data_IF_001561848461
#
_entry.id   IF_001561848461
#
_cell.length_a   1.000
_cell.length_b   1.000
_cell.length_c   1.000
_cell.angle_alpha   90.00
_cell.angle_beta   90.00
_cell.angle_gamma   90.00
#
_symmetry.space_group_name_H-M   'P 1'
#
loop_
_entity.id
_entity.type
_entity.pdbx_description
1 polymer ?
#
# COMPACT_ATOMS: atom_id res chain seq x y z
N UNK A 1 6.10 26.63 21.52
CA UNK A 1 5.09 27.06 22.33
C UNK A 1 4.28 25.98 22.93
N UNK A 2 4.00 26.24 24.07
CA UNK A 2 2.98 24.52 24.62
C UNK A 2 1.80 24.70 23.86
N UNK A 3 1.11 23.55 23.50
CA UNK A 3 0.28 23.84 23.07
C UNK A 3 -0.99 24.23 23.86
N UNK A 4 -2.00 24.60 23.48
CA UNK A 4 -3.35 25.52 24.37
C UNK A 4 -3.92 23.98 24.78
N UNK A 5 -4.63 24.04 25.75
CA UNK A 5 -5.51 23.03 26.66
C UNK A 5 -6.53 21.89 25.62
N UNK A 6 -7.19 23.04 24.63
CA UNK A 6 -7.88 22.81 23.44
C UNK A 6 -7.52 21.90 22.64
N UNK A 7 -6.30 22.35 22.13
CA UNK A 7 -5.86 21.28 20.68
C UNK A 7 -5.39 20.13 21.36
N UNK A 8 -5.16 19.84 22.75
CA UNK A 8 -4.75 18.28 23.27
C UNK A 8 -6.00 17.77 23.24
N UNK A 9 -6.96 18.47 23.69
CA UNK A 9 -8.25 17.76 23.45
C UNK A 9 -9.20 17.68 22.19
N UNK A 10 -8.81 18.08 21.06
CA UNK A 10 -8.78 17.86 19.37
C UNK A 10 -8.15 16.89 18.97
N UNK A 11 -6.65 16.69 19.56
CA UNK A 11 -5.81 16.00 19.58
C UNK A 11 -6.00 14.18 19.80
N UNK A 12 -6.71 14.42 21.24
CA UNK A 12 -7.26 13.12 21.79
C UNK A 12 -8.60 12.47 21.32
N UNK A 13 -9.10 13.50 20.69
CA UNK A 13 -10.47 13.02 19.44
C UNK A 13 -10.37 12.35 18.75
N UNK A 14 -9.33 13.05 18.03
CA UNK A 14 -9.02 13.00 16.65
C UNK A 14 -7.88 11.38 16.37
N UNK A 15 -7.03 11.23 17.37
CA UNK A 15 -6.00 10.10 17.29
C UNK A 15 -7.33 8.73 18.09
N UNK A 16 -9.03 8.90 18.75
CA UNK A 16 -9.43 8.09 18.91
C UNK A 16 -10.51 7.79 17.62
N UNK A 17 -10.80 8.89 17.00
CA UNK A 17 -11.55 8.37 15.80
C UNK A 17 -10.51 7.42 15.02
N UNK A 18 -9.14 7.80 14.73
CA UNK A 18 -8.20 7.17 13.80
C UNK A 18 -8.07 5.96 14.55
N UNK A 19 -7.73 5.21 15.84
CA UNK A 19 -7.86 4.37 16.46
C UNK A 19 -9.13 2.67 16.47
N UNK A 20 -10.22 3.34 16.32
CA UNK A 20 -11.37 3.25 15.70
C UNK A 20 -11.82 3.01 14.43
N UNK A 21 -11.70 3.99 13.84
CA UNK A 21 -11.43 3.31 12.22
C UNK A 21 -10.57 2.56 11.84
N UNK A 22 -9.53 2.60 12.33
CA UNK A 22 -8.54 1.21 11.99
C UNK A 22 -8.92 -0.41 12.19
N UNK A 23 -9.48 -0.33 13.34
CA UNK A 23 -10.29 -1.52 14.08
C UNK A 23 -11.27 -1.74 13.81
N UNK A 24 -12.20 -0.97 12.90
CA UNK A 24 -13.51 -1.26 13.32
C UNK A 24 -13.67 -1.17 11.80
N UNK A 25 -12.79 -0.19 10.79
CA UNK A 25 -13.56 0.26 9.65
C UNK A 25 -14.82 1.08 9.62
N UNK A 26 -15.12 1.48 10.76
CA UNK A 26 -16.42 2.31 11.01
C UNK A 26 -16.51 3.32 11.92
N UNK A 27 -16.50 4.41 12.07
CA UNK A 27 -16.25 5.75 13.05
C UNK A 27 -16.89 5.81 13.97
N UNK A 28 -16.28 5.91 14.84
CA UNK A 28 -16.65 6.13 16.58
C UNK A 28 -18.30 6.87 16.34
N UNK A 29 -19.29 6.66 17.31
CA UNK A 29 -20.53 7.44 17.63
C UNK A 29 -20.18 8.72 18.13
N UNK A 30 -20.63 9.91 18.10
CA UNK A 30 -20.16 11.25 19.30
C UNK A 30 -20.10 10.41 21.16
N UNK A 31 -20.92 9.67 20.80
CA UNK A 31 -20.88 8.96 22.27
C UNK A 31 -20.12 8.50 22.64
N UNK A 32 -19.50 7.18 22.06
CA UNK A 32 -18.46 6.71 22.22
C UNK A 32 -17.32 7.84 22.51
N UNK A 33 -17.08 8.71 21.50
CA UNK A 33 -16.39 9.89 21.75
C UNK A 33 -16.19 10.60 22.55
N UNK A 34 -17.35 10.51 23.16
CA UNK A 34 -17.54 11.69 24.98
C UNK A 34 -17.09 10.76 25.93
N UNK A 35 -17.51 9.58 25.63
CA UNK A 35 -17.00 8.61 26.49
C UNK A 35 -15.38 8.36 26.87
N UNK A 36 -14.58 7.93 25.84
CA UNK A 36 -13.27 7.50 25.41
C UNK A 36 -12.73 8.78 25.86
N UNK A 37 -12.62 10.35 25.72
CA UNK A 37 -11.73 11.19 25.99
C UNK A 37 -12.41 11.79 27.27
N UNK A 38 -13.14 11.17 27.85
CA UNK A 38 -13.66 11.61 29.36
C UNK A 38 -14.51 13.22 29.38
N UNK A 39 -15.33 12.51 28.41
CA UNK A 39 -16.14 14.52 28.21
C UNK A 39 -17.30 14.26 29.01
N UNK A 40 -18.21 15.18 29.44
CA UNK A 40 -19.58 14.49 30.29
C UNK A 40 -20.99 15.30 29.00
N UNK A 41 -20.45 16.10 27.87
CA UNK A 41 -21.42 16.93 26.78
C UNK A 41 -21.08 16.09 25.52
N UNK A 42 -21.95 15.78 24.99
CA UNK A 42 -21.86 15.55 23.68
C UNK A 42 -21.97 16.69 22.80
N UNK A 43 -22.44 17.67 23.60
CA UNK A 43 -22.47 19.30 22.53
C UNK A 43 -21.39 19.45 22.46
N UNK A 44 -20.09 19.51 23.79
CA UNK A 44 -18.86 19.83 23.31
C UNK A 44 -17.57 18.81 22.51
N UNK A 45 -18.39 17.78 22.36
CA UNK A 45 -17.68 16.59 21.25
C UNK A 45 -18.31 17.37 20.14
N UNK A 46 -19.59 18.15 19.96
CA UNK A 46 -19.93 18.76 18.44
C UNK A 46 -18.92 19.78 18.22
N UNK A 47 -18.99 20.47 19.03
CA UNK A 47 -17.72 21.66 19.02
C UNK A 47 -16.35 21.48 19.06
N UNK A 48 -15.68 20.33 19.25
CA UNK A 48 -14.60 20.03 18.98
C UNK A 48 -14.40 19.34 17.60
N UNK A 49 -15.57 18.56 17.06
CA UNK A 49 -15.19 18.08 15.99
C UNK A 49 -15.75 19.24 14.77
N UNK A 50 -16.74 20.03 15.19
CA UNK A 50 -16.53 21.65 14.01
C UNK A 50 -15.32 22.39 14.20
N UNK A 51 -14.41 22.33 15.21
CA UNK A 51 -13.29 22.94 14.73
C UNK A 51 -12.21 22.40 14.01
N UNK A 52 -12.12 20.62 14.62
CA UNK A 52 -11.41 19.83 13.72
C UNK A 52 -11.79 19.69 12.11
N UNK A 53 -13.20 20.21 11.57
CA UNK A 53 -13.35 20.44 10.45
C UNK A 53 -12.91 21.42 9.74
N UNK A 54 -12.76 22.80 10.42
CA UNK A 54 -12.25 24.08 10.36
C UNK A 54 -10.70 24.05 9.99
N UNK A 55 -9.98 23.20 10.50
CA UNK A 55 -8.92 23.18 10.62
C UNK A 55 -8.22 22.33 9.64
N UNK A 56 -9.32 21.65 8.68
CA UNK A 56 -9.02 20.89 7.62
C UNK A 56 -8.48 19.52 8.08
N UNK A 57 -8.59 18.84 9.48
CA UNK A 57 -8.21 17.38 9.90
C UNK A 57 -9.01 16.71 9.92
N UNK A 58 -10.15 16.89 9.61
CA UNK A 58 -11.52 15.56 9.88
C UNK A 58 -12.95 16.62 8.49
N UNK A 59 -13.05 15.64 7.66
CA UNK A 59 -14.01 16.18 6.70
C UNK A 59 -15.50 15.32 7.34
N UNK A 60 -16.68 15.32 6.96
CA UNK A 60 -17.89 15.04 7.27
C UNK A 60 -18.76 14.92 6.15
N UNK A 61 -18.86 13.72 5.61
CA UNK A 61 -19.65 13.24 4.45
C UNK A 61 -21.12 13.36 4.65
N UNK A 62 -21.39 14.95 4.09
CA UNK A 62 -23.03 15.10 4.28
C UNK A 62 -23.94 14.33 3.88
N UNK A 63 -23.57 13.15 2.86
CA UNK A 63 -24.42 12.06 2.33
C UNK A 63 -24.80 10.74 2.73
N UNK A 64 -23.83 10.59 3.72
CA UNK A 64 -23.67 8.86 4.48
C UNK A 64 -23.77 9.88 5.95
N UNK A 65 -24.64 8.90 6.83
CA UNK A 65 -25.12 9.40 8.45
C UNK A 65 -23.51 8.40 9.34
N UNK A 66 -23.03 9.20 9.33
CA UNK A 66 -21.76 8.94 10.23
C UNK A 66 -20.55 8.66 9.57
N UNK A 67 -20.39 9.51 8.57
CA UNK A 67 -19.15 9.35 7.70
C UNK A 67 -18.39 10.45 8.41
N UNK A 68 -17.39 9.80 9.46
CA UNK A 68 -16.55 11.26 9.70
C UNK A 68 -15.01 10.68 9.13
N UNK A 69 -14.31 11.40 8.27
CA UNK A 69 -12.72 10.74 7.51
C UNK A 69 -11.68 11.93 7.94
N UNK A 70 -10.76 11.38 8.73
CA UNK A 70 -9.72 12.11 8.96
C UNK A 70 -8.48 12.10 7.22
N UNK A 71 -8.40 13.49 6.82
CA UNK A 71 -7.90 13.86 6.43
C UNK A 71 -6.30 13.84 6.49
N UNK A 72 -5.45 13.72 5.27
CA UNK A 72 -4.10 13.59 5.10
C UNK A 72 -3.36 14.76 6.27
N UNK A 73 -4.27 16.18 6.27
CA UNK A 73 -3.41 16.57 7.01
C UNK A 73 -3.82 16.36 8.91
N UNK A 74 -4.78 15.88 8.76
CA UNK A 74 -5.55 15.30 10.12
C UNK A 74 -4.02 14.11 10.69
N UNK A 75 -4.00 13.38 10.18
CA UNK A 75 -2.95 12.38 10.01
C UNK A 75 -1.48 12.44 10.20
N UNK A 76 -1.17 13.76 9.75
CA UNK A 76 0.39 14.00 9.62
C UNK A 76 0.14 15.02 11.55
N UNK A 77 -0.40 15.51 12.06
CA UNK A 77 -1.09 15.94 13.14
C UNK A 77 -0.96 15.13 14.59
N UNK A 78 -1.45 14.10 14.33
CA UNK A 78 -1.34 12.76 14.39
C UNK A 78 0.09 12.14 14.87
N UNK A 79 1.10 12.81 13.93
CA UNK A 79 2.17 12.19 13.63
C UNK A 79 2.27 10.86 12.84
N UNK A 80 1.11 10.50 11.92
CA UNK A 80 0.94 9.35 11.36
C UNK A 80 1.60 9.07 10.33
N UNK A 81 2.60 8.60 9.97
CA UNK A 81 3.21 8.67 8.51
C UNK A 81 2.29 7.73 7.81
N UNK A 82 2.03 8.25 6.59
CA UNK A 82 1.64 7.47 5.33
C UNK A 82 2.15 5.95 4.98
N UNK A 83 1.47 4.88 5.02
CA UNK A 83 2.07 3.72 4.80
C UNK A 83 2.40 3.94 3.55
N UNK A 84 4.09 3.31 3.33
CA UNK A 84 4.34 3.89 1.86
C UNK A 84 5.02 2.45 1.65
N UNK A 85 5.31 1.94 0.59
CA UNK A 85 5.63 0.66 -0.20
C UNK A 85 7.17 1.07 -0.47
N UNK A 86 8.60 0.24 -0.32
CA UNK A 86 9.53 0.41 -1.27
C UNK A 86 9.64 0.05 -2.05
N UNK A 87 9.97 1.35 -2.70
CA UNK A 87 10.77 1.01 -4.26
C UNK A 87 12.57 -0.17 -4.40
N UNK A 88 12.33 -0.67 -5.30
CA UNK A 88 13.25 -1.29 -5.37
C UNK A 88 13.81 -1.31 -6.69
N UNK A 89 15.34 -0.73 -6.85
CA UNK A 89 15.64 -0.65 -8.16
C UNK A 89 16.34 -2.00 -8.54
N UNK A 90 16.90 -2.22 -8.23
CA UNK A 90 17.58 -3.86 -8.81
C UNK A 90 17.62 -5.02 -7.20
N UNK A 91 17.29 -5.86 -8.06
CA UNK A 91 16.91 -7.77 -7.00
C UNK A 91 17.80 -7.95 -7.20
N UNK A 92 18.58 -8.60 -6.52
CA UNK A 92 20.00 -9.54 -6.34
C UNK A 92 19.27 -10.84 -5.33
N UNK A 93 19.85 -12.25 -6.11
CA UNK A 93 20.05 -13.10 -5.40
C UNK A 93 20.56 -13.21 -4.15
N UNK A 94 20.28 -13.49 -3.24
CA UNK A 94 20.73 -14.34 -1.87
C UNK A 94 20.94 -12.89 -0.99
N UNK A 95 20.45 -12.09 -0.73
CA UNK A 95 20.05 -10.94 -0.50
C UNK A 95 18.61 -10.60 -0.34
N UNK A 96 18.16 -9.98 0.59
CA UNK A 96 16.43 -9.99 1.48
C UNK A 96 16.20 -8.85 0.26
N UNK A 97 15.26 -8.75 -0.37
CA UNK A 97 14.62 -8.25 -1.29
C UNK A 97 14.38 -6.61 -0.50
N UNK A 98 14.67 -6.16 0.56
CA UNK A 98 14.58 -4.78 0.95
C UNK A 98 15.37 -4.83 2.24
N UNK A 99 16.69 -5.54 1.46
CA UNK A 99 18.19 -4.80 1.74
C UNK A 99 18.38 -2.75 1.87
N UNK A 100 18.52 -2.60 2.81
CA UNK A 100 18.77 -0.90 2.51
C UNK A 100 19.20 -0.58 1.77
N UNK A 101 20.12 -0.48 1.06
CA UNK A 101 21.00 -0.17 -0.43
C UNK A 101 20.18 -0.89 -1.75
N UNK A 102 19.23 -1.32 -1.60
CA UNK A 102 18.20 -1.35 -2.97
C UNK A 102 17.09 -0.79 -3.27
N UNK A 103 17.23 0.12 -1.97
CA UNK A 103 15.40 0.99 -1.84
C UNK A 103 15.89 2.42 -2.45
N UNK A 104 15.30 2.51 -3.41
CA UNK A 104 15.81 3.98 -4.03
C UNK A 104 15.18 4.98 -3.84
N UNK A 105 13.61 4.27 -3.38
CA UNK A 105 12.11 5.59 -3.01
C UNK A 105 11.47 4.87 -2.72
N UNK A 106 10.22 5.58 -1.59
CA UNK A 106 8.73 5.26 -0.89
C UNK A 106 7.97 5.25 -1.82
N UNK A 107 7.06 4.75 -2.26
CA UNK A 107 5.47 5.11 -2.54
C UNK A 107 4.50 5.05 -1.53
N UNK A 108 3.24 5.70 -1.50
CA UNK A 108 2.30 5.85 -1.09
C UNK A 108 1.43 4.60 -1.03
N UNK A 109 1.25 3.55 0.02
CA UNK A 109 -0.12 2.80 0.04
C UNK A 109 -1.11 2.78 -0.76
N UNK A 110 -1.44 2.83 -1.85
CA UNK A 110 -3.10 2.60 -2.15
C UNK A 110 -3.98 2.54 -1.64
N UNK A 111 -5.01 3.06 -1.33
CA UNK A 111 -6.16 2.91 -0.33
C UNK A 111 -7.09 1.57 -0.70
N UNK A 112 -6.83 1.18 -1.63
CA UNK A 112 -7.65 -0.12 -1.75
C UNK A 112 -6.53 -1.10 -2.34
N UNK A 113 -5.72 -1.45 -1.95
CA UNK A 113 -4.56 -2.08 -1.48
C UNK A 113 -4.88 -2.74 0.01
N UNK A 114 -5.45 -3.51 -0.32
CA UNK A 114 -5.92 -4.30 1.33
C UNK A 114 -4.46 -5.31 1.43
N UNK A 115 -3.30 -5.14 2.03
CA UNK A 115 -2.39 -5.38 2.18
C UNK A 115 -1.53 -4.89 3.35
N UNK A 116 -0.97 -4.89 4.09
CA UNK A 116 0.35 -4.49 5.52
C UNK A 116 1.28 -4.20 4.36
N UNK A 117 1.84 -2.24 4.47
CA UNK A 117 2.72 -2.26 3.63
C UNK A 117 3.98 -2.94 3.95
N UNK A 118 4.63 -3.73 4.64
CA UNK A 118 5.24 -4.20 4.91
C UNK A 118 5.40 -5.55 4.06
N UNK A 119 4.70 -6.30 3.68
CA UNK A 119 4.11 -7.29 2.53
C UNK A 119 4.53 -7.00 1.35
N UNK A 120 4.37 -5.82 0.89
CA UNK A 120 4.55 -5.11 -0.29
C UNK A 120 5.93 -4.21 -0.97
N UNK A 121 6.44 -4.56 -2.35
CA UNK A 121 7.49 -4.11 -2.98
C UNK A 121 6.94 -3.28 -4.66
N UNK A 122 7.48 -1.98 -4.64
CA UNK A 122 7.34 -1.91 -5.58
C UNK A 122 8.57 -2.39 -6.55
N UNK A 123 8.32 -2.52 -7.83
CA UNK A 123 9.61 -2.41 -8.55
C UNK A 123 9.74 -2.12 -9.94
N UNK A 124 10.44 -1.66 -10.62
CA UNK A 124 10.29 -0.74 -12.03
C UNK A 124 10.63 -2.09 -13.06
N UNK A 125 9.83 -1.99 -13.82
CA UNK A 125 9.88 -2.63 -15.20
C UNK A 125 10.53 -2.57 -16.14
N UNK A 126 11.83 -3.30 -16.69
CA UNK A 126 12.94 -3.12 -17.83
C UNK A 126 12.23 -4.25 -18.89
N UNK A 127 12.12 -4.03 -19.96
CA UNK A 127 11.58 -4.41 -21.68
C UNK A 127 10.09 -4.66 -21.41
N UNK A 128 9.93 -5.30 -23.10
CA UNK A 128 8.72 -5.58 -23.79
C UNK A 128 8.00 -7.19 -23.17
N UNK A 129 8.68 -7.18 -22.24
CA UNK A 129 7.87 -9.04 -22.05
C UNK A 129 6.74 -9.23 -21.78
N UNK A 130 5.95 -8.30 -21.15
CA UNK A 130 5.06 -7.88 -20.72
C UNK A 130 3.94 -7.41 -21.42
N UNK A 131 4.31 -7.08 -22.35
CA UNK A 131 3.19 -5.72 -23.01
C UNK A 131 1.53 -6.56 -23.71
N UNK A 132 1.37 -7.80 -23.82
CA UNK A 132 0.46 -8.32 -23.88
C UNK A 132 -0.46 -8.20 -23.07
N UNK A 133 0.03 -8.67 -21.59
CA UNK A 133 -0.54 -8.13 -20.00
C UNK A 133 -1.32 -6.73 -20.28
N UNK A 134 -0.46 -5.91 -21.19
CA UNK A 134 -0.72 -4.09 -20.34
C UNK A 134 0.17 -3.67 -19.74
N UNK A 135 1.45 -4.70 -19.58
CA UNK A 135 2.89 -4.20 -18.35
C UNK A 135 3.82 -3.34 -19.38
N UNK A 136 3.83 -2.28 -19.44
CA UNK A 136 5.01 -1.42 -20.81
C UNK A 136 6.30 -1.04 -19.55
N UNK A 137 7.76 -0.84 -20.82
CA UNK A 137 8.49 -0.71 -20.29
C UNK A 137 8.60 0.68 -19.23
N UNK A 138 9.00 0.78 -18.43
CA UNK A 138 9.37 1.91 -17.31
C UNK A 138 8.10 2.35 -16.37
N UNK A 139 6.78 0.60 -16.69
CA UNK A 139 5.77 0.76 -15.83
C UNK A 139 6.54 0.35 -14.58
N UNK A 140 5.80 0.67 -13.40
CA UNK A 140 6.65 0.06 -11.95
C UNK A 140 4.72 -0.65 -11.40
N UNK A 141 5.35 -2.17 -10.78
CA UNK A 141 4.76 -2.97 -10.14
C UNK A 141 4.60 -3.22 -9.02
N UNK A 142 3.38 -2.89 -7.96
CA UNK A 142 3.72 -3.66 -6.53
C UNK A 142 3.38 -4.97 -6.64
N UNK A 143 4.08 -5.47 -5.79
CA UNK A 143 4.32 -6.54 -5.78
C UNK A 143 3.51 -7.13 -4.01
N UNK A 144 3.06 -8.39 -4.05
CA UNK A 144 3.23 -8.97 -2.80
C UNK A 144 3.99 -9.78 -2.48
N UNK A 145 5.11 -10.43 -1.44
CA UNK A 145 5.72 -10.54 -1.10
C UNK A 145 5.34 -12.43 -0.83
N UNK A 146 5.42 -13.26 -1.91
CA UNK A 146 5.27 -14.59 -1.62
C UNK A 146 6.02 -15.34 -2.06
N UNK A 147 6.55 -16.60 -1.70
CA UNK A 147 7.17 -17.50 -2.17
C UNK A 147 6.75 -19.07 -3.12
N UNK A 148 5.42 -18.66 -3.56
CA UNK A 148 4.67 -19.44 -4.13
C UNK A 148 4.08 -18.71 -5.16
N UNK A 149 3.45 -19.24 -6.55
CA UNK A 149 2.21 -18.58 -7.08
C UNK A 149 1.46 -19.89 -7.64
N UNK A 150 0.71 -19.53 -8.21
CA UNK A 150 -0.46 -20.42 -8.49
C UNK A 150 -0.45 -20.26 -10.61
N UNK A 151 -0.87 -21.50 -10.86
CA UNK A 151 -0.27 -21.03 -12.64
C UNK A 151 -1.44 -19.79 -13.32
N UNK A 152 -1.20 -19.09 -14.32
CA UNK A 152 -1.12 -18.00 -14.68
C UNK A 152 -1.54 -16.75 -14.02
N UNK A 153 -0.77 -16.69 -12.98
CA UNK A 153 -0.14 -15.43 -11.82
C UNK A 153 1.11 -14.71 -12.59
N UNK A 154 0.76 -13.48 -12.90
CA UNK A 154 2.08 -12.78 -13.02
C UNK A 154 3.11 -12.49 -11.79
N UNK A 155 3.85 -12.44 -11.87
CA UNK A 155 5.04 -13.31 -10.63
C UNK A 155 6.46 -12.17 -10.93
N UNK A 156 6.92 -11.66 -9.92
CA UNK A 156 8.00 -11.45 -10.45
C UNK A 156 9.14 -12.84 -9.62
N UNK A 157 9.82 -13.35 -10.35
CA UNK A 157 10.82 -14.31 -10.42
C UNK A 157 12.15 -14.07 -10.06
N UNK A 158 12.91 -14.81 -9.67
CA UNK A 158 14.78 -14.98 -9.98
C UNK A 158 15.26 -15.69 -11.07
N UNK A 159 15.65 -15.82 -12.25
CA UNK A 159 16.23 -16.27 -13.15
C UNK A 159 17.43 -17.00 -12.40
N UNK A 160 18.60 -18.10 -13.23
CA UNK A 160 19.52 -18.61 -12.70
C UNK A 160 20.57 -17.46 -13.17
N UNK A 161 20.55 -16.52 -13.40
CA UNK A 161 21.58 -15.17 -13.85
C UNK A 161 21.47 -14.76 -12.65
N UNK A 162 20.74 -14.45 -11.58
CA UNK A 162 20.46 -13.75 -10.18
C UNK A 162 19.45 -12.30 -11.11
N UNK A 163 18.71 -12.53 -11.79
CA UNK A 163 18.03 -11.28 -12.14
C UNK A 163 16.72 -11.46 -11.98
N UNK A 164 15.94 -10.29 -11.27
CA UNK A 164 14.89 -10.25 -11.18
C UNK A 164 14.08 -10.00 -12.77
N UNK A 165 12.94 -10.96 -12.50
CA UNK A 165 11.95 -10.96 -13.77
C UNK A 165 10.77 -11.03 -13.99
N UNK A 166 9.50 -10.20 -14.20
CA UNK A 166 8.37 -10.26 -14.21
C UNK A 166 7.60 -11.26 -15.34
N UNK A 167 7.02 -12.24 -15.33
CA UNK A 167 6.54 -12.99 -16.56
C UNK A 167 5.45 -13.97 -15.29
N UNK A 168 4.82 -14.45 -16.48
CA UNK A 168 3.20 -14.96 -15.95
C UNK A 168 3.88 -17.00 -15.51
N UNK A 169 3.41 -17.34 -14.17
CA UNK A 169 4.10 -18.23 -13.63
C UNK A 169 3.28 -19.22 -14.14
N UNK A 170 4.03 -20.78 -14.41
CA UNK A 170 3.38 -22.21 -14.96
C UNK A 170 4.00 -23.32 -14.83
N UNK A 171 3.68 -23.96 -13.34
CA UNK A 171 4.22 -25.05 -12.72
C UNK A 171 3.73 -26.58 -13.69
N UNK A 172 4.69 -27.11 -14.08
CA UNK A 172 4.32 -28.09 -14.99
C UNK A 172 4.63 -29.28 -14.55
N UNK A 173 4.94 -30.55 -15.32
CA UNK A 173 4.84 -31.90 -14.45
C UNK A 173 6.35 -31.41 -13.56
N UNK A 174 7.37 -31.64 -14.92
CA UNK A 174 8.85 -31.74 -14.53
C UNK A 174 9.53 -30.29 -14.41
N UNK A 175 9.41 -29.52 -14.93
CA UNK A 175 9.68 -27.72 -15.03
C UNK A 175 9.04 -26.94 -14.60
N UNK A 176 9.13 -25.68 -14.36
CA UNK A 176 8.53 -24.24 -14.85
C UNK A 176 8.28 -23.55 -16.18
N UNK A 177 7.93 -22.83 -16.07
CA UNK A 177 7.78 -21.78 -16.81
C UNK A 177 7.11 -20.89 -16.92
N UNK A 178 8.57 -19.47 -17.20
CA UNK A 178 7.79 -18.28 -17.23
C UNK A 178 7.54 -17.61 -18.50
N UNK A 179 6.40 -17.88 -18.27
CA UNK A 179 5.75 -17.17 -20.15
C UNK A 179 5.95 -15.34 -20.42
N UNK A 180 6.59 -14.74 -21.31
CA UNK A 180 6.12 -13.73 -21.75
C UNK A 180 4.56 -13.59 -22.12
N UNK A 181 4.23 -12.41 -22.24
CA UNK A 181 3.28 -11.57 -23.12
C UNK A 181 3.22 -10.95 -23.67
N UNK A 182 4.47 -11.41 -24.64
CA UNK A 182 4.73 -11.06 -25.85
C UNK A 182 4.97 -11.91 -26.92
N UNK A 183 4.37 -12.07 -28.57
CA UNK A 183 4.15 -13.02 -28.91
C UNK A 183 5.40 -13.40 -29.68
N UNK A 184 6.30 -12.38 -29.70
CA UNK A 184 7.65 -12.30 -30.29
C UNK A 184 8.76 -13.09 -29.50
N UNK A 185 8.27 -12.98 -28.21
CA UNK A 185 9.66 -13.51 -26.99
C UNK A 185 9.65 -15.27 -26.49
N UNK A 186 9.93 -16.13 -26.37
CA UNK A 186 10.44 -17.60 -26.04
C UNK A 186 10.05 -17.37 -24.76
N UNK A 187 9.18 -18.44 -23.91
CA UNK A 187 8.72 -18.56 -22.89
C UNK A 187 10.22 -19.42 -21.88
N UNK A 188 10.91 -18.88 -20.69
CA UNK A 188 11.63 -19.60 -19.98
C UNK A 188 11.74 -21.05 -19.39
N UNK A 189 12.23 -21.58 -19.83
CA UNK A 189 12.37 -23.35 -19.09
C UNK A 189 13.25 -23.32 -17.76
N UNK A 190 12.50 -23.61 -16.71
CA UNK A 190 13.31 -23.64 -15.54
C UNK A 190 13.09 -24.97 -14.89
N UNK A 191 14.13 -25.57 -14.23
CA UNK A 191 13.86 -27.20 -13.16
C UNK A 191 13.63 -26.77 -12.18
N UNK A 192 14.37 -25.39 -11.48
CA UNK A 192 13.91 -24.33 -10.64
C UNK A 192 13.34 -22.97 -10.74
N UNK A 193 12.68 -22.58 -9.63
CA UNK A 193 12.37 -21.06 -10.03
C UNK A 193 12.53 -20.41 -8.45
N UNK A 194 12.61 -19.18 -8.10
CA UNK A 194 12.58 -18.65 -6.64
C UNK A 194 11.36 -17.61 -7.42
N UNK A 195 10.41 -17.27 -6.46
CA UNK A 195 9.07 -16.71 -6.94
C UNK A 195 9.84 -15.28 -5.30
N UNK A 196 9.82 -14.21 -5.83
CA UNK A 196 9.99 -12.94 -5.01
C UNK A 196 8.16 -12.53 -4.64
N UNK A 197 7.36 -12.42 -5.57
CA UNK A 197 6.03 -12.10 -5.20
C UNK A 197 5.34 -12.26 -6.18
N UNK A 198 4.14 -12.00 -6.00
CA UNK A 198 3.01 -11.83 -7.11
C UNK A 198 2.88 -10.15 -7.37
N UNK A 199 2.85 -10.46 -8.81
CA UNK A 199 2.16 -8.61 -9.21
C UNK A 199 0.81 -8.44 -8.77
N UNK A 200 0.23 -7.06 -8.14
CA UNK A 200 -1.21 -7.24 -7.68
C UNK A 200 -1.59 -5.57 -8.07
N UNK A 201 -1.07 -4.94 -8.28
CA UNK A 201 -0.83 -3.61 -9.36
C UNK A 201 -0.16 -3.23 -10.10
N UNK A 202 -0.60 -2.02 -11.08
CA UNK A 202 0.08 -1.83 -12.06
C UNK A 202 0.14 0.11 -11.76
N UNK A 203 1.56 1.01 -11.33
CA UNK A 203 1.33 2.22 -11.85
C UNK A 203 1.95 2.91 -12.92
N UNK A 204 1.31 3.73 -13.92
CA UNK A 204 2.08 4.41 -14.66
C UNK A 204 2.40 5.69 -14.53
N UNK A 205 3.44 6.88 -14.65
CA UNK A 205 3.00 8.01 -13.99
C UNK A 205 3.20 8.88 -15.24
N UNK A 206 3.52 8.56 -16.35
CA UNK A 206 3.74 9.05 -17.50
C UNK A 206 2.52 7.88 -19.40
N UNK A 207 1.35 8.81 -19.39
CA UNK A 207 0.39 8.29 -20.65
C UNK A 207 1.17 9.54 -21.87
N UNK A 208 2.35 8.87 -22.70
CA UNK A 208 2.28 9.77 -23.77
C UNK A 208 1.06 9.33 -24.54
#
# INVERSE_FOLDING_TARGET
MPRKTSDKKQLEILQYIYDTVEKRSIPPTVREICSAVGLSSTSTVHGHLSRLERKGWLVKDATKPRALEITHEGKKELGIKPKEIPVVGVVTAGQPILAVEDVEDYFPLPPDLKSDAGDLFMLRVHGESMINAGILDGDEVIVRKQSSANNGEIVVAMTEENEATVKRFYKEKDHYRLQPENDTMTPIILPKVTILGKVVSLYRNNID
#
